data_IF_162252496177
#
_entry.id   IF_162252496177
#
_cell.length_a   1.000
_cell.length_b   1.000
_cell.length_c   1.000
_cell.angle_alpha   90.00
_cell.angle_beta   90.00
_cell.angle_gamma   90.00
#
_symmetry.space_group_name_H-M   'P 1'
#
loop_
_entity.id
_entity.type
_entity.pdbx_description
1 polymer ?
#
# COMPACT_ATOMS: atom_id res chain seq x y z
N UNK A 1 -35.57 6.67 50.61
CA UNK A 1 -35.98 7.22 48.72
C UNK A 1 -34.91 5.57 48.31
N UNK A 2 -36.20 4.90 47.84
CA UNK A 2 -35.95 3.65 47.12
C UNK A 2 -34.77 4.51 45.51
N UNK A 3 -33.88 3.60 45.36
CA UNK A 3 -33.18 3.89 43.83
C UNK A 3 -33.45 2.39 43.52
N UNK A 4 -34.58 2.83 42.21
CA UNK A 4 -34.74 1.77 41.34
C UNK A 4 -33.63 1.81 40.42
N UNK A 5 -32.81 0.31 41.32
CA UNK A 5 -31.81 0.14 40.50
C UNK A 5 -32.09 -0.43 38.95
N UNK A 6 -33.23 -1.02 38.78
CA UNK A 6 -33.79 -1.30 37.41
C UNK A 6 -33.35 -0.51 36.01
N UNK A 7 -33.98 0.85 36.43
CA UNK A 7 -33.79 2.26 35.48
C UNK A 7 -32.67 2.47 35.99
N UNK A 8 -31.68 2.54 36.76
CA UNK A 8 -30.36 3.10 36.75
C UNK A 8 -29.81 2.17 36.13
N UNK A 9 -29.79 0.87 35.85
CA UNK A 9 -28.78 0.09 34.99
C UNK A 9 -29.67 0.16 33.37
N UNK A 10 -30.73 -0.37 32.97
CA UNK A 10 -31.47 0.32 32.12
C UNK A 10 -31.02 1.76 31.72
N UNK A 11 -30.55 2.74 31.91
CA UNK A 11 -30.17 3.88 31.61
C UNK A 11 -28.71 3.71 31.33
N UNK A 12 -27.86 3.25 32.00
CA UNK A 12 -26.52 3.09 32.00
C UNK A 12 -26.34 2.00 31.06
N UNK A 13 -27.01 0.72 30.31
CA UNK A 13 -27.16 -0.10 29.33
C UNK A 13 -26.86 0.79 27.66
N UNK A 14 -27.85 1.43 27.51
CA UNK A 14 -28.15 2.67 26.60
C UNK A 14 -27.05 2.79 25.74
N UNK A 15 -25.99 3.87 26.71
CA UNK A 15 -24.67 4.19 26.34
C UNK A 15 -23.60 3.04 26.04
N UNK A 16 -23.70 1.79 26.43
CA UNK A 16 -23.34 1.07 26.35
C UNK A 16 -23.33 0.02 25.16
N UNK A 17 -24.45 0.18 24.98
CA UNK A 17 -25.07 -0.99 23.73
C UNK A 17 -24.69 0.27 22.63
N UNK A 18 -24.78 1.57 22.21
CA UNK A 18 -24.53 2.45 21.87
C UNK A 18 -23.04 2.51 20.98
N UNK A 19 -22.34 2.53 22.29
CA UNK A 19 -20.93 2.02 21.97
C UNK A 19 -20.37 1.43 21.77
N UNK A 20 -20.96 0.03 22.33
CA UNK A 20 -20.52 -1.18 21.32
C UNK A 20 -21.16 -1.25 20.19
N UNK A 21 -22.29 -1.01 19.57
CA UNK A 21 -22.56 -1.12 18.16
C UNK A 21 -21.84 -0.01 17.17
N UNK A 22 -21.52 1.22 17.51
CA UNK A 22 -20.63 1.94 17.18
C UNK A 22 -18.95 1.22 16.41
N UNK A 23 -18.23 0.50 17.54
CA UNK A 23 -17.16 -0.51 17.55
C UNK A 23 -17.52 -1.38 16.73
N UNK A 24 -18.40 -2.30 16.36
CA UNK A 24 -18.99 -2.91 15.43
C UNK A 24 -19.21 -2.63 13.93
N UNK A 25 -20.03 -1.55 13.69
CA UNK A 25 -19.96 -0.62 12.98
C UNK A 25 -18.91 -0.29 12.18
N UNK A 26 -17.51 -0.09 13.12
CA UNK A 26 -16.17 0.72 12.89
C UNK A 26 -15.78 -0.86 12.26
N UNK A 27 -15.57 -2.05 12.95
CA UNK A 27 -14.89 -3.16 12.70
C UNK A 27 -15.47 -3.69 10.93
N UNK A 28 -16.53 -3.66 10.39
CA UNK A 28 -17.53 -4.01 9.67
C UNK A 28 -16.62 -2.75 8.72
N UNK A 29 -16.91 -1.52 8.76
CA UNK A 29 -16.11 -1.14 7.67
C UNK A 29 -14.64 -1.13 7.26
N UNK A 30 -14.15 -1.14 8.08
CA UNK A 30 -12.77 -1.57 8.46
C UNK A 30 -12.18 -2.68 7.36
N UNK A 31 -13.14 -3.98 7.77
CA UNK A 31 -12.97 -4.99 7.03
C UNK A 31 -13.77 -5.31 5.74
N UNK A 32 -14.65 -4.21 5.01
CA UNK A 32 -14.73 -4.20 3.89
C UNK A 32 -13.92 -3.33 3.22
N UNK A 33 -13.23 -2.51 3.59
CA UNK A 33 -12.00 -1.67 3.07
C UNK A 33 -10.95 -2.82 3.01
N UNK A 34 -10.47 -3.72 4.06
CA UNK A 34 -9.57 -4.65 4.05
C UNK A 34 -9.57 -5.41 2.76
N UNK A 35 -11.05 -6.17 2.71
CA UNK A 35 -11.06 -7.14 1.84
C UNK A 35 -11.25 -6.42 0.21
N UNK A 36 -11.30 -5.06 -0.30
CA UNK A 36 -11.45 -4.23 -1.52
C UNK A 36 -9.83 -4.24 -1.84
N UNK A 37 -8.81 -4.78 -0.92
CA UNK A 37 -7.37 -4.59 -1.18
C UNK A 37 -7.06 -5.40 -1.51
N UNK A 38 -7.47 -6.91 -0.97
CA UNK A 38 -7.03 -8.42 -1.27
C UNK A 38 -7.26 -9.12 -2.76
N UNK A 39 -6.27 -9.73 -2.69
CA UNK A 39 -6.15 -10.67 -4.30
C UNK A 39 -5.16 -9.99 -5.25
N UNK A 40 -4.99 -10.32 -6.27
CA UNK A 40 -4.29 -9.78 -6.99
C UNK A 40 -4.39 -8.52 -8.17
N UNK A 41 -3.21 -7.91 -8.11
CA UNK A 41 -3.06 -6.49 -9.01
C UNK A 41 -1.79 -6.47 -9.71
N UNK A 42 -1.80 -5.63 -10.86
CA UNK A 42 -0.63 -5.41 -11.63
C UNK A 42 -0.17 -3.46 -11.04
N UNK A 43 1.26 -3.33 -10.53
CA UNK A 43 1.22 -2.70 -10.10
C UNK A 43 2.81 -1.90 -11.40
N UNK A 44 3.03 -0.26 -11.13
CA UNK A 44 3.77 0.16 -12.48
C UNK A 44 4.11 1.26 -11.60
N UNK A 45 5.79 1.59 -12.07
CA UNK A 45 5.84 2.82 -11.42
C UNK A 45 7.48 2.97 -12.25
N UNK A 46 7.86 4.27 -12.03
CA UNK A 46 8.74 4.64 -12.54
C UNK A 46 10.21 4.23 -11.72
N UNK A 47 11.40 3.41 -11.97
CA UNK A 47 12.52 3.36 -11.34
C UNK A 47 13.41 3.43 -12.54
N UNK A 48 14.73 4.00 -11.58
CA UNK A 48 15.89 4.53 -12.59
C UNK A 48 17.27 2.81 -12.17
N UNK A 49 17.38 2.44 -12.98
CA UNK A 49 18.38 1.72 -13.09
C UNK A 49 19.44 2.13 -14.15
N UNK A 50 20.87 2.22 -13.83
CA UNK A 50 21.88 2.57 -13.85
C UNK A 50 21.48 4.13 -14.34
N UNK A 51 21.05 4.78 -13.85
CA UNK A 51 20.46 6.52 -14.38
C UNK A 51 19.58 6.28 -15.01
N UNK A 52 19.11 5.53 -15.86
CA UNK A 52 18.07 5.67 -16.27
C UNK A 52 16.48 5.28 -16.32
N UNK A 53 15.87 6.11 -16.50
CA UNK A 53 14.10 5.52 -15.84
C UNK A 53 13.45 4.35 -16.76
N UNK A 54 13.44 3.55 -16.50
CA UNK A 54 12.68 2.02 -16.24
C UNK A 54 11.24 2.24 -15.93
N UNK A 55 10.22 1.29 -16.86
CA UNK A 55 9.00 1.44 -15.89
C UNK A 55 8.85 -0.28 -15.41
N UNK A 56 9.29 -0.16 -14.39
CA UNK A 56 8.71 -1.22 -13.36
C UNK A 56 7.41 -2.17 -13.13
N UNK A 57 7.39 -2.97 -14.13
CA UNK A 57 5.87 -4.11 -13.79
C UNK A 57 5.84 -5.29 -13.01
N UNK A 58 5.17 -5.30 -11.66
CA UNK A 58 4.75 -6.00 -10.94
C UNK A 58 3.79 -6.18 -10.61
N UNK A 59 3.29 -8.04 -9.97
CA UNK A 59 2.51 -8.25 -9.98
C UNK A 59 2.38 -8.70 -8.73
N UNK A 60 1.71 -7.71 -7.79
CA UNK A 60 1.00 -7.79 -5.80
C UNK A 60 -0.11 -8.89 -6.14
N UNK A 61 0.09 -9.86 -5.06
CA UNK A 61 -0.40 -10.77 -4.70
C UNK A 61 -0.70 -10.16 -2.93
N UNK A 62 -2.26 -9.80 -2.53
CA UNK A 62 -1.92 -9.11 -1.29
C UNK A 62 -2.79 -10.02 -0.68
N UNK A 63 -2.48 -10.52 0.67
CA UNK A 63 -3.73 -11.50 1.32
C UNK A 63 -3.13 -11.31 2.79
N UNK A 64 -4.15 -11.64 3.87
CA UNK A 64 -4.42 -11.25 5.25
C UNK A 64 -2.97 -12.43 5.69
N UNK A 65 -2.56 -11.97 7.10
CA UNK A 65 -1.96 -12.98 7.97
C UNK A 65 -3.12 -13.89 8.62
N UNK A 66 -3.35 -14.94 8.78
CA UNK A 66 -4.01 -15.75 9.29
C UNK A 66 -4.51 -15.57 10.64
N UNK A 67 -2.98 -15.00 11.27
CA UNK A 67 -3.07 -14.86 13.26
C UNK A 67 -2.19 -13.64 13.70
N UNK A 68 -2.51 -12.82 12.73
CA UNK A 68 -2.22 -10.73 13.08
C UNK A 68 -2.63 -9.88 12.67
N UNK A 69 -2.24 -8.54 13.13
CA UNK A 69 -2.54 -8.16 12.39
C UNK A 69 -1.70 -7.63 11.27
N UNK A 70 -1.79 -7.28 9.64
CA UNK A 70 -0.93 -6.78 8.80
C UNK A 70 -1.55 -7.97 7.21
N UNK A 71 -0.21 -7.22 6.15
CA UNK A 71 -0.21 -8.11 4.93
C UNK A 71 0.75 -8.88 4.68
N UNK A 72 0.49 -10.03 3.32
CA UNK A 72 1.76 -10.61 2.89
C UNK A 72 1.56 -10.28 1.16
N UNK A 73 2.63 -9.42 0.61
CA UNK A 73 2.65 -8.87 -0.60
C UNK A 73 3.37 -9.99 -0.86
N UNK A 74 3.13 -10.63 -1.87
CA UNK A 74 4.40 -11.30 -3.00
C UNK A 74 4.55 -10.33 -4.15
N UNK A 75 5.64 -10.16 -4.76
CA UNK A 75 5.48 -9.25 -5.98
C UNK A 75 6.34 -10.20 -6.88
N UNK A 76 5.62 -10.27 -8.26
CA UNK A 76 6.51 -11.27 -9.01
C UNK A 76 6.59 -10.15 -10.10
N UNK A 77 8.09 -9.59 -10.39
CA UNK A 77 8.95 -9.08 -11.67
C UNK A 77 8.25 -9.87 -13.12
N UNK A 78 7.43 -9.47 -13.87
CA UNK A 78 7.23 -9.93 -14.98
C UNK A 78 8.50 -10.45 -15.96
N UNK A 79 9.37 -9.24 -15.72
CA UNK A 79 10.90 -9.70 -16.74
C UNK A 79 12.47 -10.17 -16.42
N UNK A 80 12.12 -10.44 -14.79
CA UNK A 80 13.12 -11.18 -13.87
C UNK A 80 13.27 -12.86 -13.64
N UNK A 81 14.53 -13.67 -14.15
CA UNK A 81 15.08 -14.70 -13.48
C UNK A 81 15.25 -14.95 -12.58
N UNK A 82 15.01 -13.46 -11.13
CA UNK A 82 15.19 -14.00 -9.72
C UNK A 82 14.08 -14.24 -9.03
N UNK A 83 14.80 -14.64 -7.77
CA UNK A 83 13.11 -15.15 -6.93
C UNK A 83 12.03 -13.94 -6.77
N UNK A 84 10.94 -14.49 -6.76
CA UNK A 84 9.98 -13.84 -6.10
C UNK A 84 10.14 -13.42 -4.69
N UNK A 85 9.89 -11.54 -4.74
CA UNK A 85 10.20 -10.71 -3.59
C UNK A 85 9.09 -10.85 -2.58
N UNK A 86 8.99 -11.42 -1.36
CA UNK A 86 8.36 -11.41 -0.62
C UNK A 86 8.50 -10.21 0.33
N UNK A 87 7.37 -9.59 0.21
CA UNK A 87 6.99 -8.17 1.23
C UNK A 87 6.30 -8.71 2.62
N UNK A 88 6.52 -8.37 3.58
CA UNK A 88 5.30 -8.15 4.62
C UNK A 88 5.13 -6.92 5.01
N UNK A 89 3.92 -6.45 5.86
CA UNK A 89 3.66 -5.55 6.02
C UNK A 89 2.13 -5.13 6.73
N UNK A 90 1.69 -3.73 6.78
CA UNK A 90 0.70 -3.20 7.48
C UNK A 90 -0.37 -1.92 6.79
N UNK A 91 -1.70 -2.23 6.28
CA UNK A 91 -2.36 -1.64 5.48
C UNK A 91 -2.75 -0.43 6.52
N UNK A 92 -2.80 0.94 6.20
CA UNK A 92 -3.55 1.61 7.32
C UNK A 92 -4.50 2.37 6.01
N UNK A 93 -5.98 2.86 6.65
CA UNK A 93 -6.83 3.77 5.95
C UNK A 93 -6.83 4.94 6.78
N UNK A 94 -6.56 6.12 5.22
CA UNK A 94 -6.98 7.26 5.95
C UNK A 94 -7.47 8.10 4.68
N UNK A 95 -8.97 8.48 5.11
CA UNK A 95 -9.78 9.31 4.36
C UNK A 95 -9.74 8.96 3.17
N UNK A 96 -9.22 9.42 1.88
CA UNK A 96 -9.01 8.94 0.62
C UNK A 96 -7.66 8.02 0.08
N UNK A 97 -7.31 7.15 0.63
CA UNK A 97 -6.17 6.92 0.90
C UNK A 97 -5.95 5.73 1.52
N UNK A 98 -4.65 4.57 0.87
CA UNK A 98 -4.16 3.63 1.82
C UNK A 98 -3.05 3.73 1.41
N UNK A 99 -2.81 2.92 3.01
CA UNK A 99 -0.78 3.83 2.89
C UNK A 99 -0.61 2.13 3.03
N UNK A 100 0.03 1.49 2.37
CA UNK A 100 1.05 -0.04 2.65
C UNK A 100 2.69 0.90 3.29
N UNK A 101 2.82 0.20 3.91
CA UNK A 101 4.21 -0.24 4.99
C UNK A 101 4.59 -1.45 4.79
N UNK A 102 5.26 -1.67 3.97
CA UNK A 102 6.14 -3.08 3.57
C UNK A 102 7.70 -3.32 3.77
N UNK A 103 8.32 -4.31 4.61
CA UNK A 103 9.11 -4.15 4.35
C UNK A 103 9.62 -6.15 3.36
N UNK A 104 10.90 -6.02 2.92
CA UNK A 104 11.40 -7.21 2.68
C UNK A 104 11.65 -8.48 3.28
N UNK A 105 10.99 -9.36 3.40
CA UNK A 105 10.48 -10.85 4.18
C UNK A 105 12.58 -11.27 4.01
N UNK A 106 13.15 -11.14 2.79
CA UNK A 106 14.43 -11.94 2.57
C UNK A 106 15.22 -10.67 2.10
N UNK A 107 15.38 -9.25 2.34
CA UNK A 107 16.27 -8.92 2.00
C UNK A 107 15.19 -7.22 2.49
N UNK A 108 16.57 -6.72 2.80
CA UNK A 108 16.64 -5.19 3.32
C UNK A 108 15.95 -3.95 2.67
N UNK A 109 15.02 -4.30 1.83
CA UNK A 109 14.22 -2.91 1.33
C UNK A 109 12.71 -3.04 1.87
N UNK A 110 12.75 -1.40 2.13
CA UNK A 110 11.50 -0.94 3.02
C UNK A 110 10.86 0.18 2.47
N UNK A 111 9.99 -0.12 1.66
CA UNK A 111 8.87 0.63 1.29
C UNK A 111 7.96 1.38 1.51
N UNK A 112 7.32 2.47 1.21
CA UNK A 112 5.97 3.21 2.13
C UNK A 112 5.56 3.79 0.29
N UNK A 113 4.27 3.25 0.22
CA UNK A 113 2.92 3.63 -0.46
C UNK A 113 1.85 3.82 -0.50
N UNK A 114 1.28 5.11 -1.16
CA UNK A 114 0.36 5.96 -0.61
C UNK A 114 -0.78 6.02 -1.68
N UNK A 115 -1.64 5.60 -2.03
CA UNK A 115 -2.36 5.61 -3.01
C UNK A 115 -4.00 5.26 -2.77
N UNK A 116 -4.82 6.19 -3.89
CA UNK A 116 -6.24 6.11 -3.37
C UNK A 116 -6.61 5.26 -3.00
N UNK A 117 -7.88 4.97 -2.53
CA UNK A 117 -8.81 4.30 -2.19
C UNK A 117 -8.88 4.15 -3.73
N UNK A 118 -9.39 2.41 -3.33
CA UNK A 118 -10.10 1.50 -5.04
C UNK A 118 -11.26 2.27 -4.77
N UNK A 119 -11.60 2.32 -6.00
CA UNK A 119 -12.93 2.88 -6.57
C UNK A 119 -13.74 1.46 -7.29
N UNK A 120 -14.34 0.74 -6.55
CA UNK A 120 -15.35 -0.61 -7.18
C UNK A 120 -16.13 -0.50 -8.18
N UNK A 121 -15.40 -0.80 -9.27
CA UNK A 121 -15.31 -0.76 -10.93
C UNK A 121 -15.14 -1.34 -11.40
N UNK A 122 -15.23 -1.93 -13.38
CA UNK A 122 -14.94 -2.54 -13.80
C UNK A 122 -13.05 -2.71 -14.02
N UNK A 123 -12.81 -1.41 -13.42
CA UNK A 123 -11.36 -1.23 -13.58
C UNK A 123 -10.85 -0.28 -12.89
N UNK A 124 -10.82 -1.18 -11.23
CA UNK A 124 -10.72 -1.17 -10.27
C UNK A 124 -8.98 -0.44 -9.98
N UNK A 125 -8.75 1.15 -9.86
CA UNK A 125 -7.32 1.05 -10.27
C UNK A 125 -6.97 2.00 -8.57
N UNK A 126 -5.53 2.39 -7.93
CA UNK A 126 -5.32 3.36 -7.06
C UNK A 126 -4.34 3.97 -7.80
N UNK A 127 -3.94 5.03 -7.38
CA UNK A 127 -2.87 5.91 -8.62
C UNK A 127 -2.62 6.81 -6.71
N UNK A 128 -0.82 7.09 -6.80
CA UNK A 128 -0.96 8.13 -5.69
C UNK A 128 0.77 7.34 -5.81
N UNK A 129 1.65 7.56 -4.86
CA UNK A 129 3.13 8.00 -4.90
C UNK A 129 3.30 6.86 -3.52
N UNK A 130 5.03 6.11 -4.42
CA UNK A 130 6.12 5.19 -4.10
C UNK A 130 7.13 6.01 -3.36
N UNK A 131 7.44 5.38 -1.82
CA UNK A 131 8.51 5.89 -1.59
C UNK A 131 9.63 4.78 -1.16
N UNK A 132 10.72 4.58 -1.77
CA UNK A 132 11.61 3.61 -2.07
C UNK A 132 13.08 3.44 -2.26
N UNK A 133 13.77 2.59 -1.89
CA UNK A 133 15.28 2.77 -2.55
C UNK A 133 15.15 2.34 -3.74
N UNK A 134 15.95 2.98 -4.97
CA UNK A 134 16.05 2.53 -6.06
C UNK A 134 17.49 1.59 -6.62
N UNK A 135 17.91 1.13 -7.42
CA UNK A 135 19.04 0.54 -7.94
C UNK A 135 20.08 0.93 -7.63
N UNK A 136 20.26 2.14 -7.24
CA UNK A 136 21.74 3.14 -7.13
C UNK A 136 21.44 3.72 -5.86
N UNK A 137 20.75 2.84 -4.75
CA UNK A 137 20.74 3.15 -3.45
C UNK A 137 20.04 4.06 -3.12
N UNK A 138 19.50 4.93 -3.45
CA UNK A 138 19.35 5.76 -3.48
C UNK A 138 17.72 6.41 -2.86
N UNK A 139 16.89 7.43 -1.99
CA UNK A 139 15.53 7.15 -1.99
C UNK A 139 15.28 8.05 -2.58
N UNK A 140 14.13 7.62 -3.09
CA UNK A 140 13.00 8.26 -4.39
C UNK A 140 11.83 8.32 -4.20
N UNK A 141 11.16 8.83 -4.84
CA UNK A 141 9.62 8.86 -4.75
C UNK A 141 9.24 9.27 -6.13
N UNK A 142 8.39 8.81 -7.01
CA UNK A 142 7.58 8.12 -7.94
C UNK A 142 6.25 7.96 -8.21
N UNK A 143 5.31 8.26 -9.05
CA UNK A 143 3.92 8.37 -8.96
C UNK A 143 4.37 6.21 -9.11
N UNK A 144 3.16 5.83 -8.68
CA UNK A 144 2.50 5.06 -9.00
C UNK A 144 1.26 4.12 -8.90
N UNK A 145 0.82 3.49 -10.09
CA UNK A 145 0.14 2.54 -10.75
C UNK A 145 -0.55 1.43 -10.26
N UNK A 146 -1.76 1.30 -9.61
CA UNK A 146 -2.43 -0.64 -9.07
C UNK A 146 -3.35 -0.68 -9.24
N UNK A 147 -4.03 -1.68 -10.32
CA UNK A 147 -4.36 -1.70 -11.25
C UNK A 147 -5.15 -3.58 -11.10
N UNK A 148 -6.67 -3.32 -11.35
CA UNK A 148 -6.99 -4.61 -11.44
C UNK A 148 -6.66 -5.85 -12.16
N UNK A 149 -6.88 -5.15 -13.57
CA UNK A 149 -6.43 -5.32 -14.56
C UNK A 149 -5.15 -5.30 -15.20
N UNK A 150 -4.37 -5.83 -16.26
CA UNK A 150 -3.26 -5.52 -16.99
C UNK A 150 -3.06 -4.64 -18.01
N UNK A 151 -2.56 -3.86 -17.94
CA UNK A 151 -1.92 -2.66 -18.93
C UNK A 151 -0.89 -2.36 -19.67
N UNK A 152 -1.37 -2.18 -20.87
CA UNK A 152 -0.03 -2.31 -21.38
C UNK A 152 1.06 -0.85 -21.20
N UNK A 153 2.24 -1.17 -21.69
CA UNK A 153 3.33 -0.20 -21.30
C UNK A 153 2.97 1.36 -21.62
N UNK A 154 2.61 1.63 -22.93
CA UNK A 154 2.56 2.45 -23.36
C UNK A 154 1.18 3.46 -22.25
N UNK A 155 -0.01 2.71 -21.98
CA UNK A 155 -0.79 3.09 -21.40
C UNK A 155 -1.13 3.16 -19.61
N UNK A 156 0.07 2.57 -19.41
CA UNK A 156 0.36 2.68 -18.06
C UNK A 156 1.53 3.47 -17.64
N UNK A 157 2.52 4.15 -18.83
CA UNK A 157 3.29 5.16 -18.71
C UNK A 157 1.86 6.94 -18.76
N UNK A 158 0.46 6.66 -19.74
CA UNK A 158 0.56 7.71 -19.85
C UNK A 158 0.02 8.47 -18.82
N UNK A 159 -0.49 7.33 -17.93
CA UNK A 159 -1.44 7.54 -16.97
C UNK A 159 -0.82 8.35 -15.59
N UNK A 160 0.27 7.76 -15.58
CA UNK A 160 1.54 7.68 -14.38
C UNK A 160 1.91 9.25 -15.04
N UNK A 161 1.91 9.68 -16.17
CA UNK A 161 2.63 11.19 -16.42
C UNK A 161 1.45 12.05 -16.19
N UNK A 162 0.20 11.55 -16.42
CA UNK A 162 -0.75 12.57 -16.49
C UNK A 162 -1.09 12.63 -15.12
N UNK A 163 -1.11 11.51 -14.27
CA UNK A 163 -1.14 11.89 -12.77
C UNK A 163 0.04 12.33 -12.01
N UNK A 164 1.01 12.95 -12.59
CA UNK A 164 1.86 13.63 -12.70
C UNK A 164 2.25 15.25 -13.20
N UNK A 165 1.13 15.57 -13.66
CA UNK A 165 1.18 16.92 -14.74
C UNK A 165 1.71 18.15 -14.05
N UNK A 166 1.60 18.29 -12.59
CA UNK A 166 2.08 19.02 -12.23
C UNK A 166 3.85 19.14 -11.49
N UNK A 167 4.19 18.14 -11.78
CA UNK A 167 5.75 17.78 -11.08
C UNK A 167 6.56 18.12 -13.19
N UNK A 168 6.60 19.35 -13.28
CA UNK A 168 8.02 19.60 -14.38
C UNK A 168 9.15 19.21 -14.30
N UNK A 169 9.25 18.05 -15.50
CA UNK A 169 10.91 17.25 -15.90
C UNK A 169 10.76 16.24 -15.47
N UNK A 170 10.70 15.95 -14.02
CA UNK A 170 11.07 14.49 -13.40
C UNK A 170 9.88 13.88 -12.95
N UNK A 171 9.52 12.60 -13.44
CA UNK A 171 8.76 11.31 -12.91
C UNK A 171 9.49 10.91 -11.59
N UNK A 172 10.14 10.30 -11.44
CA UNK A 172 11.61 10.10 -10.45
C UNK A 172 12.29 10.91 -9.86
N UNK A 173 11.72 11.44 -8.90
CA UNK A 173 12.38 12.31 -7.83
C UNK A 173 13.31 11.85 -6.56
N UNK A 174 14.49 12.26 -6.66
CA UNK A 174 15.31 11.62 -5.55
C UNK A 174 15.53 12.54 -4.16
N UNK A 175 15.69 11.99 -3.07
CA UNK A 175 14.54 12.73 -2.34
C UNK A 175 16.40 12.79 -1.32
N UNK A 176 17.39 12.16 -1.75
CA UNK A 176 18.85 12.06 -1.09
C UNK A 176 19.63 12.88 -2.66
N UNK A 177 20.76 13.69 -1.98
CA UNK A 177 22.01 13.63 -3.05
C UNK A 177 22.86 12.99 -2.87
N UNK A 178 22.92 12.22 -2.17
CA UNK A 178 24.23 10.47 -1.86
C UNK A 178 23.35 9.41 -1.95
N UNK A 179 24.44 8.41 -2.17
CA UNK A 179 23.52 6.98 -1.84
C UNK A 179 23.68 6.92 -0.10
N UNK A 180 22.43 5.93 -0.26
CA UNK A 180 22.33 5.44 1.39
C UNK A 180 23.40 4.13 1.09
N UNK A 181 24.42 4.03 1.91
CA UNK A 181 25.05 2.68 2.68
C UNK A 181 24.18 1.88 2.50
N UNK A 182 24.47 0.85 1.58
CA UNK A 182 23.87 -1.08 2.11
C UNK A 182 24.05 -1.00 3.48
N UNK A 183 22.12 -1.38 4.36
CA UNK A 183 22.84 -1.76 5.42
C UNK A 183 23.14 -2.78 4.98
N UNK A 184 24.65 -3.68 5.74
CA UNK A 184 25.42 -4.67 5.61
C UNK A 184 24.44 -5.93 6.55
N UNK A 185 24.08 -6.79 5.83
CA UNK A 185 23.20 -7.80 6.26
C UNK A 185 24.01 -8.05 7.93
N UNK A 186 23.65 -8.17 8.86
CA UNK A 186 24.12 -9.41 10.08
C UNK A 186 25.18 -10.21 9.66
N UNK A 187 26.19 -10.40 9.80
CA UNK A 187 26.94 -11.35 9.36
C UNK A 187 26.26 -12.51 10.23
N UNK A 188 25.54 -13.45 9.91
CA UNK A 188 25.00 -14.80 10.57
C UNK A 188 26.76 -15.78 10.64
#
# INVERSE_FOLDING_TARGET
>A
MEIDWVQLIAGSLIPIIGYFFRLILISIKNNRLKKSIMGEWYSYHISRVNYKDELRVEKWKISTKLFREGINIKVLQENSTKNDLKYTGKIEFDNNFVIFHITGKEHSEINQTRLTKPIPNGDTLMIGFHLAQDFNHELYTTPKLVCRRKRSHEEAVKILKESTEWIEDEICIRLTKRPIPSLEKPSE
#
